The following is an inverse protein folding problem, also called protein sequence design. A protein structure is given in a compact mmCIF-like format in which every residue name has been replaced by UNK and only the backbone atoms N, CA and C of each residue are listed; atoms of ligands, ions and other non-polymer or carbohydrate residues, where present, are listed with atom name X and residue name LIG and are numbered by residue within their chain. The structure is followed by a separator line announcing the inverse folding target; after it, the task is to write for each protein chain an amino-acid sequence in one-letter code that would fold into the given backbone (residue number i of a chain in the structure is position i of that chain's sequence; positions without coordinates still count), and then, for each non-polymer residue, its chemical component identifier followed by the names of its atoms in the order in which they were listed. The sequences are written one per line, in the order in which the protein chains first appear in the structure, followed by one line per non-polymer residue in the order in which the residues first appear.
data_IF_704549676201
#
_entry.id   IF_704549676201
#
_cell.length_a   1.000
_cell.length_b   1.000
_cell.length_c   1.000
_cell.angle_alpha   90.00
_cell.angle_beta   90.00
_cell.angle_gamma   90.00
#
_symmetry.space_group_name_H-M   'P 1'
#
loop_
_entity.id
_entity.type
_entity.pdbx_description
1 polymer ?
#
# COMPACT_ATOMS: atom_id res chain seq x y z
N UNK A 1 -17.89 -17.23 19.93
CA UNK A 1 -16.70 -16.42 19.43
C UNK A 1 -16.78 -14.68 19.51
N UNK A 2 -15.89 -14.28 20.26
CA UNK A 2 -15.56 -12.68 20.77
C UNK A 2 -15.12 -12.37 19.24
N UNK A 3 -16.19 -11.01 18.81
CA UNK A 3 -15.90 -10.98 17.86
C UNK A 3 -15.32 -9.78 17.99
N UNK A 4 -14.03 -9.82 17.41
CA UNK A 4 -12.48 -8.95 17.39
C UNK A 4 -13.19 -7.12 16.88
N UNK A 5 -13.53 -6.65 18.17
CA UNK A 5 -13.61 -5.39 18.74
C UNK A 5 -13.44 -4.23 17.99
N UNK A 6 -11.88 -4.27 17.30
CA UNK A 6 -11.14 -3.72 17.00
C UNK A 6 -10.79 -3.71 15.46
N UNK A 7 -11.68 -4.79 14.95
CA UNK A 7 -11.82 -4.89 13.30
C UNK A 7 -11.92 -3.63 12.58
N UNK A 8 -12.83 -3.53 12.75
CA UNK A 8 -13.48 -2.19 12.13
C UNK A 8 -13.15 -0.53 12.98
N UNK A 9 -11.62 -0.75 13.39
CA UNK A 9 -11.05 0.84 13.82
C UNK A 9 -10.41 1.38 13.41
N UNK A 10 -9.50 2.69 13.23
CA UNK A 10 -8.53 3.70 13.09
C UNK A 10 -8.58 3.30 11.34
N UNK A 11 -7.05 3.48 10.57
CA UNK A 11 -6.76 3.57 9.37
C UNK A 11 -7.16 2.30 8.54
N UNK A 12 -7.86 1.52 7.76
CA UNK A 12 -8.40 0.46 6.88
C UNK A 12 -7.68 1.22 5.81
N UNK A 13 -6.32 0.31 4.84
CA UNK A 13 -6.15 0.58 3.61
C UNK A 13 -6.63 -0.04 2.63
N UNK A 14 -7.29 0.19 1.34
CA UNK A 14 -7.66 -0.47 0.39
C UNK A 14 -6.79 -0.20 -0.59
N UNK A 15 -5.92 -1.38 -1.14
CA UNK A 15 -5.08 -1.45 -2.21
C UNK A 15 -5.86 -1.54 -3.58
N UNK A 16 -5.42 -2.07 -4.60
CA UNK A 16 -6.11 -2.01 -5.88
C UNK A 16 -5.21 -3.76 -6.11
N UNK A 17 -6.45 -4.46 -6.87
CA UNK A 17 -6.14 -5.96 -6.91
C UNK A 17 -5.43 -5.90 -8.53
N UNK A 18 -4.18 -5.90 -8.45
CA UNK A 18 -3.66 -6.48 -10.08
C UNK A 18 -3.79 -7.39 -10.33
N UNK A 19 -4.18 -6.96 -11.99
CA UNK A 19 -4.82 -8.32 -12.59
C UNK A 19 -4.30 -8.00 -14.34
N UNK A 20 -3.96 -8.96 -15.30
CA UNK A 20 -3.49 -8.81 -16.21
C UNK A 20 -5.22 -8.77 -17.19
N UNK A 21 -5.47 -7.87 -18.05
CA UNK A 21 -6.52 -7.94 -19.05
C UNK A 21 -7.53 -9.12 -19.09
N UNK A 22 -7.18 -10.25 -18.48
CA UNK A 22 -8.22 -11.54 -18.86
C UNK A 22 -8.71 -11.37 -17.20
N UNK A 23 -8.57 -10.39 -16.44
CA UNK A 23 -8.48 -10.60 -14.97
C UNK A 23 -7.73 -11.43 -14.23
N UNK A 24 -7.03 -11.90 -14.32
CA UNK A 24 -5.93 -13.00 -13.83
C UNK A 24 -5.34 -12.43 -12.89
N UNK A 25 -5.72 -12.47 -11.41
CA UNK A 25 -4.90 -11.84 -10.38
C UNK A 25 -3.12 -12.09 -10.47
N UNK A 26 -3.11 -10.84 -10.15
CA UNK A 26 -1.23 -10.84 -10.29
C UNK A 26 -0.85 -10.96 -8.39
N UNK A 27 -0.82 -12.27 -8.23
CA UNK A 27 -0.25 -12.55 -6.77
C UNK A 27 0.93 -12.14 -6.49
N UNK A 28 2.05 -12.10 -7.16
CA UNK A 28 3.30 -11.70 -6.98
C UNK A 28 3.27 -10.07 -6.54
N UNK A 29 2.76 -9.21 -7.66
CA UNK A 29 2.24 -7.53 -7.52
C UNK A 29 1.41 -7.55 -5.97
N UNK A 30 0.44 -8.18 -6.10
CA UNK A 30 -0.46 -8.30 -4.86
C UNK A 30 0.27 -8.52 -3.68
N UNK A 31 1.00 -9.36 -3.64
CA UNK A 31 1.88 -9.66 -2.10
C UNK A 31 3.41 -8.51 -1.88
N UNK A 32 3.11 -7.63 -3.65
CA UNK A 32 4.61 -6.74 -2.84
C UNK A 32 3.90 -5.40 -2.29
N UNK A 33 2.42 -5.19 -2.39
CA UNK A 33 1.52 -4.12 -2.36
C UNK A 33 1.32 -3.80 -1.11
N UNK A 34 0.88 -5.23 -0.48
CA UNK A 34 0.60 -6.21 0.87
C UNK A 34 1.47 -6.00 2.06
N UNK A 35 2.69 -5.82 1.68
CA UNK A 35 3.67 -6.13 2.24
C UNK A 35 4.51 -5.00 3.01
N UNK A 36 3.88 -3.62 1.89
CA UNK A 36 4.26 -2.17 1.78
C UNK A 36 3.04 -1.74 2.68
N UNK A 37 2.04 -1.91 3.17
CA UNK A 37 0.81 -1.63 3.92
C UNK A 37 1.33 -2.78 5.12
N UNK A 38 2.22 -3.80 5.55
CA UNK A 38 2.31 -4.09 6.96
C UNK A 38 3.15 -3.31 7.38
N UNK A 39 2.45 -2.31 7.85
CA UNK A 39 3.44 -0.73 8.90
C UNK A 39 2.48 -0.49 9.97
N UNK A 40 3.32 0.05 10.93
CA UNK A 40 3.01 0.56 12.02
C UNK A 40 1.51 1.54 12.00
N UNK A 41 0.69 2.17 12.40
CA UNK A 41 -0.65 2.86 12.07
C UNK A 41 -1.47 2.25 11.23
N UNK A 42 -1.26 1.25 9.95
CA UNK A 42 -2.53 1.08 9.36
C UNK A 42 -2.94 -0.87 10.13
N UNK A 43 -4.35 -0.12 10.42
CA UNK A 43 -5.34 -0.83 11.48
C UNK A 43 -5.62 -2.07 10.69
N UNK A 44 -6.04 -2.20 9.43
CA UNK A 44 -6.99 -3.50 8.71
C UNK A 44 -6.54 -3.15 6.64
N UNK A 45 -6.67 -3.97 6.25
CA UNK A 45 -6.55 -4.15 5.24
C UNK A 45 -7.86 -4.39 4.40
N UNK A 46 -8.44 -3.33 3.00
CA UNK A 46 -9.58 -3.76 3.01
C UNK A 46 -9.65 -3.98 1.63
N UNK A 47 -9.02 -5.51 1.34
CA UNK A 47 -8.89 -6.13 -0.21
C UNK A 47 -10.40 -6.14 -1.10
N UNK A 48 -10.33 -6.62 -2.07
CA UNK A 48 -11.73 -6.54 -3.18
C UNK A 48 -12.61 -5.56 -2.70
N UNK A 49 -12.18 -4.22 -2.25
CA UNK A 49 -13.00 -3.30 -2.43
C UNK A 49 -13.82 -2.52 -3.69
N UNK A 50 -14.18 -1.60 -3.88
CA UNK A 50 -14.10 -0.67 -5.00
C UNK A 50 -12.99 -0.10 -5.63
N UNK A 51 -12.02 -0.20 -5.12
CA UNK A 51 -10.98 0.45 -5.44
C UNK A 51 -9.84 -1.09 -5.99
N UNK A 52 -10.31 -2.31 -5.42
CA UNK A 52 -9.57 -3.16 -5.67
C UNK A 52 -10.59 -4.00 -7.13
N UNK A 53 -11.25 -3.36 -7.40
CA UNK A 53 -12.61 -3.64 -8.87
C UNK A 53 -13.13 -5.20 -8.37
N UNK A 54 -13.38 -5.60 -7.09
CA UNK A 54 -13.99 -6.55 -7.25
C UNK A 54 -15.50 -6.98 -7.56
N UNK A 55 -16.15 -6.22 -7.63
CA UNK A 55 -17.45 -6.74 -9.28
C UNK A 55 -16.80 -6.75 -10.42
N UNK A 56 -15.44 -6.30 -10.63
CA UNK A 56 -15.21 -7.07 -12.13
C UNK A 56 -14.30 -8.32 -12.30
N UNK A 57 -14.40 -8.95 -11.11
CA UNK A 57 -13.91 -10.33 -10.74
C UNK A 57 -14.54 -11.51 -10.46
N UNK A 58 -13.78 -12.27 -11.28
CA UNK A 58 -15.21 -13.76 -11.15
C UNK A 58 -14.77 -14.27 -9.99
N UNK A 59 -15.91 -15.24 -9.15
CA UNK A 59 -15.46 -15.81 -8.00
C UNK A 59 -14.34 -16.53 -7.71
N UNK A 60 -13.69 -16.86 -8.59
CA UNK A 60 -12.41 -17.93 -8.33
C UNK A 60 -10.91 -16.82 -8.49
N UNK A 61 -11.47 -15.56 -9.56
CA UNK A 61 -10.83 -14.65 -9.35
C UNK A 61 -10.30 -13.89 -8.10
N UNK A 62 -11.58 -13.54 -7.29
CA UNK A 62 -11.43 -13.00 -6.30
C UNK A 62 -10.80 -14.43 -4.63
N UNK A 63 -11.10 -15.62 -5.24
CA UNK A 63 -10.64 -16.80 -4.35
C UNK A 63 -8.87 -16.55 -4.51
N UNK A 64 -8.47 -16.27 -5.34
CA UNK A 64 -7.08 -16.38 -5.90
C UNK A 64 -6.45 -15.01 -5.49
N UNK A 65 -6.92 -13.87 -5.22
CA UNK A 65 -6.47 -12.84 -4.39
C UNK A 65 -6.82 -13.09 -2.86
N UNK A 66 -8.40 -13.56 -2.41
CA UNK A 66 -7.53 -13.79 -0.86
C UNK A 66 -6.56 -14.66 -0.26
N UNK A 67 -6.71 -15.88 -1.25
CA UNK A 67 -5.52 -16.51 -0.72
C UNK A 67 -4.25 -16.34 -0.96
N UNK A 68 -4.01 -15.67 -1.62
CA UNK A 68 -2.46 -14.98 -1.47
C UNK A 68 -2.52 -14.22 -0.39
N UNK A 69 -3.49 -12.96 0.35
CA UNK A 69 -3.40 -11.77 0.47
C UNK A 69 -3.37 -12.86 2.03
N UNK A 70 -4.37 -13.71 2.14
CA UNK A 70 -3.75 -14.83 3.74
C UNK A 70 -2.89 -15.18 3.60
N UNK A 71 -2.00 -15.57 2.74
CA UNK A 71 -0.77 -16.24 2.66
C UNK A 71 0.27 -15.24 3.40
N UNK A 72 0.17 -13.96 2.66
CA UNK A 72 1.44 -12.76 2.82
C UNK A 72 0.60 -12.54 3.91
N UNK A 73 -0.06 -11.85 4.58
CA UNK A 73 -0.28 -11.41 6.39
C UNK A 73 -0.06 -12.34 7.18
N UNK A 74 -0.73 -13.55 7.07
CA UNK A 74 -0.15 -14.63 8.14
C UNK A 74 -0.83 -13.74 9.33
N UNK A 75 -2.28 -13.53 8.97
CA UNK A 75 -2.77 -12.68 10.48
C UNK A 75 -2.10 -11.63 11.51
N UNK A 76 -0.83 -11.13 10.67
CA UNK A 76 -0.48 -9.90 11.48
C UNK A 76 -1.27 -8.01 11.01
N UNK A 77 -1.83 -8.68 9.83
CA UNK A 77 -2.91 -7.65 9.69
C UNK A 77 -4.37 -8.45 9.46
N UNK A 78 -5.60 -7.34 10.10
CA UNK A 78 -6.81 -7.94 9.96
C UNK A 78 -7.51 -7.65 8.37
N UNK A 79 -7.51 -8.63 7.85
CA UNK A 79 -7.86 -8.42 6.39
C UNK A 79 -9.34 -8.92 6.16
N UNK A 80 -10.04 -7.79 5.50
CA UNK A 80 -11.85 -7.38 5.54
C UNK A 80 -12.01 -7.75 3.45
N UNK A 81 -12.82 -8.28 3.08
CA UNK A 81 -12.91 -8.34 1.95
C UNK A 81 -14.21 -8.01 1.52
N UNK A 82 -14.96 -7.25 0.25
CA UNK A 82 -16.19 -7.60 -0.29
C UNK A 82 -16.80 -8.54 -1.02
N UNK A 83 -18.01 -9.20 -0.07
CA UNK A 83 -18.95 -10.13 -0.57
C UNK A 83 -20.29 -10.00 -1.36
N UNK A 84 -20.18 -8.20 -1.76
CA UNK A 84 -21.16 -7.69 -2.66
C UNK A 84 -21.07 -8.65 -3.91
N UNK A 85 -22.30 -8.81 -4.34
CA UNK A 85 -22.81 -9.30 -5.76
C UNK A 85 -24.20 -9.16 -6.21
N UNK A 86 -24.41 -9.60 -7.35
CA UNK A 86 -25.92 -9.28 -8.13
C UNK A 86 -27.45 -9.88 -7.19
N UNK A 87 -26.78 -11.04 -6.81
CA UNK A 87 -27.39 -11.87 -6.00
C UNK A 87 -27.02 -12.29 -4.52
N UNK A 88 -27.94 -12.89 -3.81
CA UNK A 88 -27.84 -13.06 -2.26
C UNK A 88 -27.15 -14.40 -2.65
N UNK A 89 -27.32 -15.36 -3.60
CA UNK A 89 -26.91 -16.60 -3.24
C UNK A 89 -25.47 -16.65 -3.75
N UNK A 90 -24.76 -15.74 -4.57
CA UNK A 90 -23.80 -15.04 -4.96
C UNK A 90 -22.91 -14.68 -3.68
N UNK A 91 -23.19 -13.92 -2.85
CA UNK A 91 -22.98 -13.16 -2.17
C UNK A 91 -22.67 -13.97 -0.93
N UNK A 92 -23.95 -14.98 -0.12
CA UNK A 92 -23.52 -16.46 0.33
C UNK A 92 -22.60 -16.86 -0.01
N UNK A 93 -22.40 -17.57 -0.88
CA UNK A 93 -21.16 -18.23 -1.51
C UNK A 93 -19.87 -17.39 -1.31
N UNK A 94 -19.48 -15.57 -1.60
CA UNK A 94 -18.40 -15.64 -1.36
C UNK A 94 -18.08 -15.11 0.11
N UNK A 95 -18.98 -14.74 1.21
CA UNK A 95 -19.28 -14.83 2.16
C UNK A 95 -18.91 -15.88 2.53
N UNK A 96 -19.11 -17.47 2.56
CA UNK A 96 -18.57 -18.60 2.73
C UNK A 96 -16.59 -18.95 2.58
N UNK A 97 -16.47 -19.00 0.80
CA UNK A 97 -15.33 -18.70 0.56
C UNK A 97 -14.19 -17.85 1.55
N UNK A 98 -14.51 -16.49 2.05
CA UNK A 98 -13.39 -15.63 2.91
C UNK A 98 -13.44 -16.24 4.20
N UNK A 99 -14.37 -16.58 4.46
CA UNK A 99 -14.45 -17.54 5.98
C UNK A 99 -13.69 -18.82 5.83
N UNK A 100 -13.63 -19.47 5.37
CA UNK A 100 -13.16 -20.94 4.80
C UNK A 100 -11.74 -20.34 4.72
N UNK A 101 -11.20 -18.89 4.28
CA UNK A 101 -9.53 -18.73 3.31
C UNK A 101 -9.59 -17.95 4.95
N UNK A 102 -9.74 -17.97 5.85
CA UNK A 102 -9.47 -17.28 7.25
C UNK A 102 -9.53 -15.57 7.24
N UNK A 103 -10.03 -14.90 6.57
CA UNK A 103 -10.69 -13.51 6.22
C UNK A 103 -10.78 -13.11 7.77
N UNK A 104 -10.78 -11.84 7.96
CA UNK A 104 -11.40 -11.21 9.59
C UNK A 104 -12.83 -10.65 9.45
N UNK A 105 -12.86 -10.69 8.56
CA UNK A 105 -14.44 -9.25 8.04
C UNK A 105 -14.94 -9.42 7.12
N UNK A 106 -15.92 -8.69 6.78
CA UNK A 106 -16.98 -8.63 5.39
C UNK A 106 -17.09 -6.87 5.17
N UNK A 107 -17.33 -6.40 3.98
CA UNK A 107 -18.05 -5.39 2.92
C UNK A 107 -19.14 -5.97 2.56
N UNK A 108 -20.35 -6.12 2.59
CA UNK A 108 -21.58 -6.13 2.05
C UNK A 108 -22.25 -5.14 1.53
N UNK A 109 -21.89 -4.95 0.08
CA UNK A 109 -22.53 -3.61 -0.75
C UNK A 109 -24.17 -4.02 -1.49
N UNK A 110 -25.34 -3.51 -1.60
CA UNK A 110 -26.08 -4.21 -1.82
C UNK A 110 -26.06 -3.62 -3.50
N UNK A 111 -25.66 -3.96 -3.97
CA UNK A 111 -25.14 -4.15 -5.90
C UNK A 111 -26.70 -4.59 -6.39
N UNK A 112 -27.31 -3.67 -7.20
CA UNK A 112 -28.03 -4.09 -8.42
C UNK A 112 -27.82 -3.55 -9.52
N UNK A 113 -28.69 -4.27 -10.61
CA UNK A 113 -28.72 -3.66 -12.07
C UNK A 113 -30.42 -2.68 -12.10
N UNK A 114 -31.41 -3.53 -11.05
CA UNK A 114 -32.80 -3.48 -11.03
C UNK A 114 -32.38 -1.90 -9.53
N UNK A 115 -33.27 -1.03 -9.76
CA UNK A 115 -33.41 -0.66 -8.29
C UNK A 115 -34.01 -1.33 -6.72
N UNK A 116 -33.10 -1.62 -6.08
CA UNK A 116 -33.90 -2.18 -4.72
C UNK A 116 -34.73 -1.14 -3.88
N UNK A 117 -35.71 -1.92 -3.38
CA UNK A 117 -36.30 -1.72 -2.17
C UNK A 117 -35.81 -1.82 -0.67
N UNK A 118 -36.24 -1.21 0.62
CA UNK A 118 -35.56 -1.18 1.78
C UNK A 118 -35.66 -2.78 1.93
N UNK A 119 -36.65 -3.32 1.82
CA UNK A 119 -37.37 -4.50 1.95
C UNK A 119 -36.59 -5.62 1.78
N UNK A 120 -35.76 -4.94 0.42
CA UNK A 120 -35.08 -6.37 -0.66
C UNK A 120 -33.58 -5.64 -0.22
N UNK A 121 -33.25 -4.84 0.42
CA UNK A 121 -32.20 -4.91 0.99
C UNK A 121 -32.14 -5.42 2.64
N UNK A 122 -32.85 -5.26 3.19
CA UNK A 122 -33.04 -5.56 4.37
C UNK A 122 -32.66 -7.25 4.39
N UNK A 123 -33.75 -7.40 3.62
CA UNK A 123 -33.68 -9.02 3.17
C UNK A 123 -32.27 -10.06 2.52
N UNK A 124 -31.47 -9.14 1.86
CA UNK A 124 -30.43 -9.48 1.18
C UNK A 124 -29.51 -9.57 2.79
N UNK A 125 -29.28 -8.77 3.41
CA UNK A 125 -28.48 -8.60 4.41
C UNK A 125 -28.46 -9.51 5.36
N UNK A 126 -29.86 -10.13 5.73
CA UNK A 126 -30.36 -10.81 7.04
C UNK A 126 -29.89 -12.38 6.66
N UNK A 127 -30.03 -12.41 5.00
CA UNK A 127 -29.88 -14.25 4.17
C UNK A 127 -28.17 -14.15 4.34
N UNK A 128 -27.17 -13.13 3.95
CA UNK A 128 -25.89 -13.00 3.75
C UNK A 128 -25.51 -12.89 5.60
N UNK A 129 -25.66 -12.42 6.04
CA UNK A 129 -25.52 -12.57 7.60
C UNK A 129 -25.72 -14.08 8.59
N UNK A 130 -26.79 -14.61 8.04
CA UNK A 130 -26.98 -15.47 8.43
C UNK A 130 -26.51 -17.16 7.85
N UNK A 131 -25.36 -16.56 6.80
CA UNK A 131 -24.45 -17.53 6.10
C UNK A 131 -23.08 -17.86 6.63
N UNK A 132 -22.73 -16.92 7.41
CA UNK A 132 -21.16 -16.97 7.93
C UNK A 132 -21.00 -16.43 9.22
N UNK A 133 -20.42 -16.60 9.91
CA UNK A 133 -19.61 -15.93 11.30
C UNK A 133 -19.12 -14.68 11.26
N UNK A 134 -18.74 -14.64 10.12
CA UNK A 134 -17.78 -12.81 10.28
C UNK A 134 -18.61 -12.10 9.97
N UNK A 135 -18.19 -10.91 11.10
CA UNK A 135 -18.30 -9.80 11.56
C UNK A 135 -18.77 -9.30 9.87
N UNK A 136 -19.87 -8.78 9.62
CA UNK A 136 -20.04 -7.47 8.12
C UNK A 136 -20.19 -6.14 8.41
N UNK A 137 -19.51 -5.65 7.74
CA UNK A 137 -19.94 -3.76 7.69
C UNK A 137 -20.76 -3.82 6.44
N UNK A 138 -21.47 -2.68 6.93
CA UNK A 138 -22.48 -1.86 5.75
C UNK A 138 -21.83 -1.03 4.92
N UNK A 139 -21.77 -1.53 3.64
CA UNK A 139 -21.01 -0.94 2.71
C UNK A 139 -21.93 0.07 1.87
N UNK A 140 -22.29 1.44 2.61
CA UNK A 140 -22.92 2.19 1.61
C UNK A 140 -22.03 3.15 0.70
N UNK A 141 -22.12 2.89 -0.68
CA UNK A 141 -21.64 3.65 -1.50
C UNK A 141 -22.65 4.07 -3.14
N UNK A 142 -23.75 5.09 -2.60
CA UNK A 142 -24.79 5.10 -3.55
C UNK A 142 -24.11 6.19 -5.34
N UNK A 143 -23.05 6.16 -5.19
CA UNK A 143 -22.55 6.55 -6.56
C UNK A 143 -22.22 5.24 -7.15
N UNK A 144 -22.19 3.79 -7.01
CA UNK A 144 -21.74 2.89 -7.40
C UNK A 144 -23.34 2.29 -7.27
N UNK A 145 -23.31 1.86 -6.31
CA UNK A 145 -24.98 0.89 -6.11
C UNK A 145 -26.36 1.54 -6.40
N UNK A 146 -26.34 3.41 -6.75
CA UNK A 146 -27.58 3.62 -6.96
C UNK A 146 -28.59 3.27 -6.12
N UNK A 147 -28.37 2.57 -4.47
CA UNK A 147 -29.34 2.44 -3.60
C UNK A 147 -28.59 3.41 -2.35
N UNK A 148 -29.01 4.60 -1.53
CA UNK A 148 -28.81 5.29 -0.82
C UNK A 148 -29.86 4.58 0.63
N UNK A 149 -29.27 4.32 1.69
CA UNK A 149 -29.74 3.39 2.91
C UNK A 149 -30.37 4.61 3.30
N UNK A 150 -32.12 4.44 4.10
CA UNK A 150 -32.51 5.10 4.88
C UNK A 150 -31.87 4.93 6.33
N UNK A 151 -31.62 6.17 7.33
CA UNK A 151 -31.58 5.85 8.61
C UNK A 151 -32.49 4.44 9.29
N UNK A 152 -33.71 4.83 9.06
CA UNK A 152 -34.44 3.26 9.67
C UNK A 152 -34.03 2.04 9.06
N UNK A 153 -33.69 1.98 7.95
CA UNK A 153 -33.27 0.83 7.35
C UNK A 153 -31.44 0.41 8.23
N UNK A 154 -30.83 1.67 8.24
CA UNK A 154 -29.47 1.14 8.62
C UNK A 154 -29.78 0.98 10.27
N UNK A 155 -30.74 1.26 10.96
CA UNK A 155 -30.66 0.81 12.10
C UNK A 155 -31.46 -0.60 12.37
N UNK A 156 -32.43 -0.71 11.39
CA UNK A 156 -32.95 -2.42 11.47
C UNK A 156 -31.77 -3.68 10.77
N UNK A 157 -31.17 -3.19 9.95
CA UNK A 157 -29.58 -4.08 9.35
C UNK A 157 -28.48 -4.04 10.65
N UNK A 158 -28.38 -2.85 11.29
CA UNK A 158 -27.16 -2.91 12.36
C UNK A 158 -28.15 -3.72 13.56
N UNK A 159 -29.52 -4.35 14.25
CA UNK A 159 -29.71 -5.32 14.92
C UNK A 159 -29.36 -6.51 14.43
N UNK A 160 -28.95 -6.85 13.05
CA UNK A 160 -28.28 -8.25 12.83
C UNK A 160 -27.15 -8.35 14.01
N UNK A 161 -27.06 -9.68 13.89
CA UNK A 161 -26.15 -10.14 15.28
C UNK A 161 -24.17 -10.06 15.08
N UNK A 162 -24.55 -10.26 13.81
CA UNK A 162 -23.00 -10.23 13.07
C UNK A 162 -22.86 -9.23 12.20
N UNK A 163 -23.37 -8.06 11.99
CA UNK A 163 -23.39 -6.57 11.24
C UNK A 163 -22.95 -6.11 12.46
N UNK A 164 -21.79 -5.13 12.20
CA UNK A 164 -21.29 -4.20 13.75
C UNK A 164 -20.66 -2.98 13.03
N UNK A 165 -20.88 -2.78 11.78
CA UNK A 165 -20.09 -1.55 11.18
C UNK A 165 -20.68 -0.70 10.29
N UNK A 166 -20.58 0.38 9.77
CA UNK A 166 -21.12 0.84 8.53
C UNK A 166 -19.59 1.63 8.27
N UNK A 167 -19.45 1.83 6.94
CA UNK A 167 -18.67 2.17 5.62
C UNK A 167 -19.27 3.59 4.50
N UNK A 168 -19.42 4.51 5.22
CA UNK A 168 -20.12 5.40 4.33
C UNK A 168 -19.60 6.60 3.58
N UNK A 169 -20.10 7.06 2.18
CA UNK A 169 -18.77 8.40 2.16
C UNK A 169 -19.10 9.25 2.84
N UNK A 170 -17.94 10.46 3.51
CA UNK A 170 -17.97 11.16 3.86
C UNK A 170 -19.55 12.54 3.87
N UNK A 171 -19.78 12.67 4.56
CA UNK A 171 -20.66 13.88 4.24
C UNK A 171 -19.99 15.17 3.32
N UNK A 172 -20.54 16.24 2.39
CA UNK A 172 -20.45 17.44 2.29
C UNK A 172 -20.83 18.49 2.85
N UNK A 173 -22.02 17.97 3.50
CA UNK A 173 -22.64 19.60 4.82
C UNK A 173 -22.80 18.87 5.85
N UNK A 174 -22.23 19.58 7.13
CA UNK A 174 -22.84 18.96 8.13
C UNK A 174 -22.08 17.73 9.22
N UNK A 175 -20.38 17.19 8.72
CA UNK A 175 -20.23 16.07 9.09
C UNK A 175 -20.36 15.54 10.13
N UNK A 176 -20.18 16.65 11.09
CA UNK A 176 -20.24 16.22 12.47
C UNK A 176 -21.59 16.10 12.95
N UNK A 177 -22.39 16.89 12.40
CA UNK A 177 -23.74 16.83 13.41
C UNK A 177 -24.56 15.36 12.43
N UNK A 178 -24.02 15.23 10.76
CA UNK A 178 -24.54 13.90 10.63
C UNK A 178 -23.72 12.56 11.05
N UNK A 179 -22.73 12.52 12.03
CA UNK A 179 -21.95 11.37 12.67
C UNK A 179 -22.77 11.29 13.94
N UNK A 180 -22.99 12.28 14.42
CA UNK A 180 -23.62 12.13 16.11
C UNK A 180 -25.24 11.75 15.52
N UNK A 181 -25.84 12.39 14.64
CA UNK A 181 -27.11 11.68 14.64
C UNK A 181 -27.17 10.29 14.17
N UNK A 182 -26.17 9.60 13.35
CA UNK A 182 -25.92 8.17 13.15
C UNK A 182 -25.88 7.52 14.30
N UNK A 183 -24.38 8.40 15.11
CA UNK A 183 -23.82 7.88 16.63
C UNK A 183 -25.46 7.59 17.63
N UNK A 184 -26.61 8.48 17.60
CA UNK A 184 -27.72 8.34 18.45
C UNK A 184 -28.53 7.22 17.63
N UNK A 185 -28.49 7.20 16.51
CA UNK A 185 -29.72 5.97 15.79
C UNK A 185 -29.13 4.62 15.79
N UNK A 186 -27.99 4.31 15.82
CA UNK A 186 -26.99 2.82 15.59
C UNK A 186 -26.82 1.87 17.00
N UNK A 187 -26.59 0.97 17.40
CA UNK A 187 -26.43 0.31 18.47
C UNK A 187 -25.19 0.62 18.78
N UNK A 188 -24.99 0.61 20.63
CA UNK A 188 -24.13 1.36 21.31
C UNK A 188 -22.56 0.13 20.63
N UNK A 189 -21.41 0.70 20.37
CA UNK A 189 -20.14 0.14 20.27
C UNK A 189 -20.63 -0.27 18.41
N UNK A 190 -21.38 0.14 17.73
CA UNK A 190 -21.41 0.35 16.39
C UNK A 190 -20.47 1.12 15.64
N UNK A 191 -19.24 0.26 14.84
CA UNK A 191 -18.48 1.14 14.58
C UNK A 191 -19.18 2.23 13.19
N UNK A 192 -18.77 3.18 12.98
CA UNK A 192 -19.19 4.57 11.80
C UNK A 192 -17.89 4.83 11.13
N UNK A 193 -17.56 4.52 9.82
CA UNK A 193 -16.57 4.66 9.10
C UNK A 193 -16.62 5.27 8.06
N UNK A 194 -15.68 6.11 7.64
CA UNK A 194 -15.62 7.03 6.33
C UNK A 194 -15.02 6.60 4.94
N UNK A 195 -15.02 6.96 4.10
CA UNK A 195 -14.62 6.74 2.67
C UNK A 195 -14.80 8.59 1.83
N UNK A 196 -14.39 8.23 1.01
CA UNK A 196 -13.71 9.45 -0.07
C UNK A 196 -12.81 10.34 0.91
N UNK A 197 -11.39 9.70 0.68
CA UNK A 197 -10.28 10.33 1.59
C UNK A 197 -10.18 11.80 1.45
N UNK A 198 -10.35 12.88 0.57
CA UNK A 198 -10.86 14.06 0.53
C UNK A 198 -11.30 14.75 1.32
N UNK A 199 -12.63 13.92 2.16
CA UNK A 199 -13.48 14.48 3.06
C UNK A 199 -13.44 13.59 4.56
N UNK A 200 -12.70 13.11 4.70
CA UNK A 200 -12.62 11.68 5.86
C UNK A 200 -12.56 12.93 7.46
N UNK A 201 -11.34 13.85 7.23
CA UNK A 201 -10.95 15.05 8.10
C UNK A 201 -11.97 14.89 9.25
N UNK A 202 -13.15 15.49 8.61
CA UNK A 202 -13.90 16.26 9.57
C UNK A 202 -14.85 15.11 10.42
N UNK A 203 -15.63 14.37 9.82
CA UNK A 203 -16.09 13.16 10.60
C UNK A 203 -15.60 12.43 11.69
N UNK A 204 -14.22 12.67 11.19
CA UNK A 204 -13.26 11.54 12.02
C UNK A 204 -12.87 12.49 12.97
N UNK A 205 -12.71 13.34 13.08
CA UNK A 205 -12.37 14.62 14.25
C UNK A 205 -13.49 14.66 15.20
N UNK A 206 -14.87 14.44 14.37
CA UNK A 206 -16.15 14.32 15.06
C UNK A 206 -16.57 13.01 15.78
N UNK A 207 -15.38 12.07 15.75
CA UNK A 207 -15.50 10.44 16.67
C UNK A 207 -15.97 9.80 15.51
N UNK A 208 -15.90 9.91 14.28
CA UNK A 208 -15.83 8.63 13.33
C UNK A 208 -14.74 7.50 13.85
N UNK A 209 -15.23 5.92 13.99
CA UNK A 209 -14.55 5.39 13.95
C UNK A 209 -13.12 4.97 12.88
N UNK A 210 -13.84 4.86 11.88
CA UNK A 210 -12.55 4.62 10.78
C UNK A 210 -12.36 5.12 9.86
N UNK A 211 -10.88 5.04 9.33
CA UNK A 211 -10.85 6.07 7.54
C UNK A 211 -11.03 4.36 6.68
N UNK A 212 -11.72 4.48 5.87
CA UNK A 212 -11.96 3.57 4.95
C UNK A 212 -11.02 4.26 3.14
N UNK A 213 -9.60 3.83 3.13
CA UNK A 213 -8.97 4.69 2.35
C UNK A 213 -8.01 4.14 0.99
N UNK A 214 -8.72 4.50 0.24
CA UNK A 214 -8.17 3.93 -1.23
C UNK A 214 -6.57 4.75 -0.89
N UNK A 215 -6.45 5.93 -0.71
CA UNK A 215 -5.05 6.82 -1.10
C UNK A 215 -4.20 5.97 -0.07
N UNK A 216 -4.48 5.39 1.09
CA UNK A 216 -3.37 4.65 2.08
C UNK A 216 -3.19 3.52 1.50
N UNK A 217 -4.04 2.45 0.70
CA UNK A 217 -3.50 1.31 -0.24
C UNK A 217 -1.95 1.68 -1.00
N UNK A 218 -1.81 2.68 -1.28
CA UNK A 218 -0.59 3.41 -2.54
C UNK A 218 0.28 4.27 -1.85
N UNK A 219 -0.45 4.99 -0.83
CA UNK A 219 0.65 5.70 0.00
C UNK A 219 0.33 6.17 1.47
N UNK A 220 0.22 5.16 2.17
CA UNK A 220 0.44 4.66 3.72
C UNK A 220 1.17 5.64 4.38
N UNK A 221 1.85 6.22 4.41
CA UNK A 221 2.84 6.73 5.00
C UNK A 221 2.07 8.59 5.40
N UNK A 222 1.96 9.03 4.50
CA UNK A 222 0.97 10.61 4.39
C UNK A 222 -0.66 9.98 5.30
N UNK A 223 -1.12 8.96 4.98
CA UNK A 223 -2.03 8.63 5.22
C UNK A 223 -2.22 8.35 6.82
N UNK A 224 -1.13 7.43 7.27
CA UNK A 224 -1.02 7.00 9.03
C UNK A 224 -0.59 8.35 9.33
N UNK A 225 0.14 9.67 8.79
CA UNK A 225 0.79 10.76 9.53
C UNK A 225 -0.86 11.27 10.02
N UNK A 226 -1.98 11.65 9.16
CA UNK A 226 -2.99 12.04 8.76
C UNK A 226 -4.04 11.34 10.47
N UNK A 227 -4.40 10.39 10.09
CA UNK A 227 -4.79 9.45 10.85
C UNK A 227 -4.81 9.87 12.41
N UNK A 228 -3.37 9.73 12.64
CA UNK A 228 -2.23 9.89 13.56
C UNK A 228 -2.65 11.25 14.58
N UNK A 229 -3.04 12.32 13.84
CA UNK A 229 -3.01 13.75 13.84
C UNK A 229 -4.53 13.88 14.23
N UNK A 230 -5.50 13.17 13.56
CA UNK A 230 -6.88 13.40 13.78
C UNK A 230 -7.21 12.38 15.31
N UNK A 231 -6.34 11.32 15.45
CA UNK A 231 -6.24 10.31 16.68
C UNK A 231 -5.87 11.14 17.83
N UNK A 232 -5.17 11.85 17.93
CA UNK A 232 -4.83 13.57 18.69
C UNK A 232 -5.83 14.85 18.87
N UNK A 233 -6.17 14.92 17.62
CA UNK A 233 -7.47 16.33 18.00
C UNK A 233 -6.26 17.47 17.33
N UNK A 234 -5.29 17.14 16.56
CA UNK A 234 -4.53 17.80 16.62
C UNK A 234 -4.55 19.00 14.60
N UNK A 235 -5.77 20.07 15.11
CA UNK A 235 -6.53 20.17 14.43
C UNK A 235 -5.62 21.21 13.07
N UNK A 236 -4.29 21.64 13.92
CA UNK A 236 -3.49 22.13 12.71
C UNK A 236 -2.75 21.36 11.89
N UNK A 237 -2.08 20.50 12.29
CA UNK A 237 -1.45 19.08 11.77
C UNK A 237 -2.19 18.78 10.93
N UNK A 238 -3.83 18.06 11.07
CA UNK A 238 -4.33 17.43 9.94
C UNK A 238 -4.49 18.44 8.92
N UNK A 239 -4.52 19.72 8.68
CA UNK A 239 -4.64 21.18 8.14
C UNK A 239 -3.55 21.25 6.99
N UNK A 240 -2.59 21.05 7.81
CA UNK A 240 -1.27 20.63 7.35
C UNK A 240 -0.94 19.45 6.17
N UNK A 241 -1.07 18.07 6.26
CA UNK A 241 -1.55 17.07 5.89
C UNK A 241 -2.14 17.60 4.77
N UNK A 242 -3.47 17.69 5.08
CA UNK A 242 -4.31 17.79 4.14
C UNK A 242 -4.00 18.52 3.18
N UNK A 243 -3.15 19.89 3.41
CA UNK A 243 -3.33 20.96 2.44
C UNK A 243 -1.69 20.13 1.52
N UNK A 244 -0.58 19.09 2.31
CA UNK A 244 0.22 18.55 1.12
C UNK A 244 -0.55 17.48 0.09
N UNK A 245 -2.00 17.15 1.05
CA UNK A 245 -2.10 16.04 -0.43
C UNK A 245 -2.93 16.65 -1.32
N UNK A 246 -3.67 17.55 -1.02
CA UNK A 246 -4.96 18.34 -1.47
C UNK A 246 -4.61 18.39 -3.30
N UNK A 247 -3.45 18.07 -3.72
CA UNK A 247 -3.51 17.77 -5.33
C UNK A 247 -3.72 16.23 -5.70
N UNK A 248 -3.29 15.48 -5.14
CA UNK A 248 -3.66 14.44 -5.19
C UNK A 248 -5.65 14.08 -5.12
N UNK A 249 -6.15 15.36 -3.91
CA UNK A 249 -7.35 15.19 -4.05
C UNK A 249 -8.38 15.95 -5.20
N UNK A 250 -7.86 16.85 -5.80
CA UNK A 250 -8.20 17.32 -6.95
C UNK A 250 -8.36 16.39 -8.11
N UNK A 251 -7.41 15.35 -8.13
CA UNK A 251 -7.13 14.33 -9.08
C UNK A 251 -8.27 13.16 -8.79
N UNK A 252 -8.39 12.45 -7.58
CA UNK A 252 -9.55 12.15 -7.26
C UNK A 252 -11.10 12.46 -7.30
N UNK A 253 -10.97 14.10 -7.28
CA UNK A 253 -12.41 14.60 -7.82
C UNK A 253 -12.55 14.98 -9.29
N UNK A 254 -12.01 14.79 -9.82
CA UNK A 254 -11.38 15.18 -11.59
C UNK A 254 -11.61 13.48 -12.45
N UNK A 255 -10.81 12.58 -11.91
CA UNK A 255 -10.76 11.07 -12.60
C UNK A 255 -11.09 9.99 -11.70
N UNK A 256 -11.55 10.00 -10.59
CA UNK A 256 -12.40 9.72 -9.53
C UNK A 256 -10.67 8.43 -9.02
N UNK A 257 -11.07 8.41 -7.59
CA UNK A 257 -10.14 7.84 -6.57
C UNK A 257 -9.51 6.83 -7.46
N UNK A 258 -10.29 5.90 -8.15
CA UNK A 258 -9.99 4.26 -8.43
C UNK A 258 -8.97 4.33 -9.40
N UNK A 259 -9.29 4.87 -10.79
CA UNK A 259 -8.27 5.74 -11.93
C UNK A 259 -7.42 6.05 -11.17
N UNK A 260 -7.29 7.05 -9.81
CA UNK A 260 -5.48 7.52 -9.77
C UNK A 260 -5.56 6.85 -8.98
N UNK A 261 -5.44 6.05 -8.21
CA UNK A 261 -4.91 4.95 -7.00
C UNK A 261 -3.93 4.07 -8.12
N UNK A 262 -4.99 3.21 -9.22
CA UNK A 262 -3.91 2.51 -10.66
C UNK A 262 -3.12 3.33 -10.64
N UNK A 263 -3.25 4.89 -11.44
CA UNK A 263 -1.97 5.49 -11.98
C UNK A 263 -0.68 5.78 -11.02
N UNK A 264 -1.16 6.00 -9.88
CA UNK A 264 -0.37 5.97 -8.58
C UNK A 264 0.25 4.66 -8.50
N UNK A 265 0.08 3.50 -8.37
CA UNK A 265 0.78 2.56 -8.51
C UNK A 265 1.49 1.92 -8.90
N UNK A 266 1.36 2.22 -10.32
CA UNK A 266 2.02 2.12 -11.29
C UNK A 266 3.31 3.06 -12.03
N UNK A 267 2.97 4.31 -11.60
CA UNK A 267 4.28 5.44 -11.38
C UNK A 267 5.06 5.18 -10.41
N UNK A 268 4.55 4.67 -9.10
CA UNK A 268 5.24 4.39 -8.04
C UNK A 268 6.11 2.80 -8.36
N UNK A 269 5.80 2.47 -9.09
CA UNK A 269 6.96 0.93 -9.59
C UNK A 269 6.07 -0.18 -8.88
N UNK A 270 4.93 -0.19 -8.03
CA UNK A 270 4.40 -0.93 -7.13
C UNK A 270 3.83 -2.48 -8.18
N UNK A 271 3.18 -2.28 -9.35
CA UNK A 271 3.01 -3.23 -10.18
C UNK A 271 2.39 -2.34 -11.60
N UNK A 272 2.39 -3.33 -12.88
CA UNK A 272 1.58 -2.64 -13.51
C UNK A 272 0.79 -3.32 -14.15
N UNK A 273 -0.48 -2.61 -13.58
CA UNK A 273 -1.81 -3.10 -13.88
C UNK A 273 -2.92 -1.54 -14.23
N UNK A 274 -4.20 -1.70 -14.75
CA UNK A 274 -4.67 -1.17 -15.54
C UNK A 274 -6.30 -1.80 -15.17
N UNK A 275 -7.33 -0.76 -14.62
CA UNK A 275 -8.55 -1.22 -14.03
C UNK A 275 -9.01 -1.84 -15.65
N UNK A 276 -9.94 -2.98 -14.73
CA UNK A 276 -10.71 -3.82 -16.04
C UNK A 276 -11.62 -3.39 -16.44
N UNK A 277 -11.72 -3.32 -18.68
CA UNK A 277 -13.02 -3.03 -19.35
C UNK A 277 -13.76 -3.44 -18.61
N UNK A 278 -14.89 -2.28 -18.93
CA UNK A 278 -15.07 -1.15 -19.70
C UNK A 278 -14.40 0.26 -19.13
N UNK A 279 -14.06 0.36 -18.19
CA UNK A 279 -12.78 1.60 -17.33
C UNK A 279 -12.11 1.67 -17.91
N UNK A 280 -11.60 2.44 -18.17
CA UNK A 280 -10.37 3.41 -19.04
C UNK A 280 -9.61 3.79 -17.56
N UNK A 281 -8.42 3.69 -18.16
CA UNK A 281 -7.20 4.12 -17.30
C UNK A 281 -7.04 6.01 -17.38
N UNK A 282 -6.69 6.53 -16.38
CA UNK A 282 -6.19 8.05 -16.27
C UNK A 282 -5.47 8.19 -17.72
N UNK A 283 -5.90 9.09 -18.74
CA UNK A 283 -5.14 8.91 -19.85
C UNK A 283 -3.87 10.05 -19.69
N UNK A 284 -3.07 9.24 -20.66
CA UNK A 284 -1.58 9.05 -20.96
C UNK A 284 -1.11 10.50 -20.86
N UNK A 285 -1.91 12.17 -21.27
CA UNK A 285 -1.55 13.04 -21.18
C UNK A 285 -1.54 13.68 -20.13
N UNK A 286 -2.75 13.15 -18.87
CA UNK A 286 -2.83 13.38 -17.43
C UNK A 286 -1.70 12.85 -16.49
N UNK A 287 -1.07 11.96 -17.13
CA UNK A 287 0.28 11.13 -15.98
C UNK A 287 1.42 11.73 -15.47
N UNK A 288 1.72 12.79 -16.22
CA UNK A 288 2.15 14.42 -15.76
C UNK A 288 1.67 15.25 -14.67
N UNK A 289 0.62 14.96 -14.12
CA UNK A 289 -0.27 15.61 -12.75
C UNK A 289 0.18 14.78 -12.21
N UNK A 290 0.05 14.10 -12.38
CA UNK A 290 -0.07 12.34 -11.46
C UNK A 290 1.50 11.99 -11.00
N UNK A 291 2.40 12.26 -11.40
CA UNK A 291 3.92 12.52 -11.52
C UNK A 291 4.30 13.77 -10.29
N UNK A 292 3.55 14.60 -10.29
CA UNK A 292 3.91 15.94 -9.75
C UNK A 292 3.39 16.02 -8.40
N UNK A 293 2.47 15.40 -7.99
CA UNK A 293 1.26 15.27 -7.16
C UNK A 293 2.01 14.65 -5.56
N UNK A 294 2.31 14.92 -4.64
CA UNK A 294 2.93 14.99 -3.26
C UNK A 294 2.29 13.49 -2.73
N UNK A 295 2.61 12.35 -2.46
CA UNK A 295 4.44 12.68 -1.77
C UNK A 295 5.46 12.09 -3.08
N UNK A 296 5.30 12.20 -4.10
CA UNK A 296 6.37 11.90 -4.85
C UNK A 296 7.89 12.82 -4.51
N UNK A 297 9.00 12.33 -4.14
CA UNK A 297 10.00 13.54 -4.42
C UNK A 297 9.65 13.68 -5.27
N UNK A 298 9.62 15.35 -5.59
CA UNK A 298 10.13 16.18 -6.24
C UNK A 298 11.52 15.31 -6.88
N UNK A 299 11.66 14.79 -7.89
CA UNK A 299 13.24 15.14 -8.57
C UNK A 299 13.58 16.08 -8.70
N UNK A 300 13.97 16.43 -7.87
CA UNK A 300 14.81 17.99 -7.28
C UNK A 300 15.47 18.19 -8.82
N UNK A 301 15.62 19.09 -9.55
CA UNK A 301 16.54 18.84 -10.66
C UNK A 301 17.69 19.19 -9.80
N UNK A 302 18.37 18.20 -9.51
CA UNK A 302 20.00 18.70 -9.30
C UNK A 302 20.79 19.84 -9.83
N UNK A 303 20.54 21.21 -9.90
CA UNK A 303 21.25 21.87 -10.25
C UNK A 303 22.69 21.10 -10.54
N UNK A 304 23.37 21.67 -11.16
CA UNK A 304 24.62 20.85 -11.19
C UNK A 304 25.74 21.75 -10.26
N UNK A 305 26.46 21.24 -9.39
CA UNK A 305 26.94 21.38 -8.25
C UNK A 305 27.88 23.02 -8.88
N UNK A 306 28.23 23.84 -8.24
CA UNK A 306 28.67 25.25 -8.71
C UNK A 306 30.17 24.62 -8.95
N UNK A 307 30.38 24.47 -10.21
CA UNK A 307 32.37 24.48 -10.43
C UNK A 307 32.97 25.10 -9.14
N UNK A 308 33.83 24.27 -8.75
CA UNK A 308 34.67 24.52 -7.56
C UNK A 308 36.02 25.65 -8.03
N UNK A 309 35.19 26.77 -7.52
CA UNK A 309 36.05 28.10 -7.56
C UNK A 309 37.57 27.68 -6.69
N UNK A 310 38.57 28.48 -7.23
CA UNK A 310 40.12 27.83 -7.29
C UNK A 310 40.47 28.10 -6.19
N UNK A 311 40.03 28.35 -4.44
CA UNK A 311 40.47 28.47 -3.25
C UNK A 311 39.23 27.39 -2.20
N UNK A 312 40.10 26.65 -1.70
CA UNK A 312 40.26 25.87 -0.76
C UNK A 312 41.06 24.69 -0.60
N UNK A 313 42.28 24.95 -1.28
CA UNK A 313 43.19 24.09 -0.61
C UNK A 313 44.55 24.27 0.36
N UNK A 314 43.82 24.33 1.15
CA UNK A 314 44.99 24.58 2.41
C UNK A 314 44.25 24.68 3.79
N UNK A 315 44.30 22.96 4.69
CA UNK A 315 44.78 23.47 6.40
C UNK A 315 43.49 21.89 6.54
N UNK A 316 44.31 20.67 6.59
CA UNK A 316 44.12 19.48 6.86
C UNK A 316 44.24 20.14 8.87
N UNK A 317 43.28 19.52 9.33
CA UNK A 317 43.51 19.81 11.29
C UNK A 317 42.54 18.87 11.58
N UNK A 318 42.50 17.70 12.19
CA UNK A 318 41.28 16.78 12.70
C UNK A 318 41.00 16.85 14.05
N UNK A 319 39.66 17.38 14.55
CA UNK A 319 39.06 17.40 15.94
C UNK A 319 37.42 17.45 15.18
N UNK A 320 36.85 17.20 16.13
CA UNK A 320 35.29 16.99 16.83
C UNK A 320 34.50 16.17 15.60
N UNK A 321 33.33 16.08 16.04
CA UNK A 321 33.13 14.70 16.90
C UNK A 321 31.76 14.15 16.41
N UNK A 322 31.93 12.99 16.32
CA UNK A 322 30.77 12.19 16.28
C UNK A 322 29.72 11.97 17.60
N UNK A 323 28.55 12.35 17.54
CA UNK A 323 27.37 12.04 17.66
C UNK A 323 26.89 10.86 17.81
N UNK A 324 26.12 9.97 18.67
CA UNK A 324 25.90 8.82 18.17
C UNK A 324 24.61 8.79 19.08
N UNK A 325 23.45 8.12 18.57
CA UNK A 325 22.63 6.95 18.92
C UNK A 325 22.63 6.10 18.63
N UNK A 326 21.93 5.44 19.98
CA UNK A 326 21.87 3.89 20.00
C UNK A 326 20.37 3.23 19.32
N UNK A 327 20.65 1.79 18.85
CA UNK A 327 19.62 0.64 19.34
C UNK A 327 18.55 0.06 18.01
N UNK A 328 19.73 -0.89 17.19
CA UNK A 328 18.82 -2.11 16.52
C UNK A 328 19.87 -3.32 16.71
N UNK A 329 18.95 -4.07 17.04
CA UNK A 329 19.63 -5.59 17.81
C UNK A 329 20.59 -6.56 16.64
N UNK A 330 21.53 -7.16 17.02
CA UNK A 330 22.47 -8.08 16.55
C UNK A 330 21.46 -9.57 15.82
N UNK A 331 20.45 -9.63 15.26
CA UNK A 331 20.22 -11.09 14.75
C UNK A 331 20.13 -11.27 13.41
N UNK A 332 20.22 -9.98 12.52
CA UNK A 332 20.00 -10.10 10.87
C UNK A 332 21.53 -10.37 9.73
N UNK A 333 22.78 -9.98 10.70
CA UNK A 333 24.04 -9.65 10.20
C UNK A 333 24.72 -11.22 9.72
N UNK A 334 23.86 -12.12 10.25
CA UNK A 334 24.91 -13.43 9.82
C UNK A 334 24.71 -14.23 8.86
N UNK A 335 23.32 -14.05 8.52
CA UNK A 335 22.71 -14.80 7.06
C UNK A 335 22.71 -14.25 6.29
N UNK A 336 22.94 -12.54 6.12
CA UNK A 336 23.55 -11.96 4.87
C UNK A 336 24.45 -12.64 3.75
N UNK A 337 25.59 -12.20 5.02
CA UNK A 337 27.05 -12.65 4.99
C UNK A 337 27.44 -14.09 4.18
N UNK A 338 26.74 -15.09 4.93
CA UNK A 338 26.61 -16.06 4.49
C UNK A 338 26.18 -16.65 2.75
N UNK A 339 25.13 -16.48 2.30
CA UNK A 339 24.64 -16.03 1.08
C UNK A 339 25.80 -15.67 -0.17
N UNK A 340 26.20 -14.29 0.43
CA UNK A 340 27.35 -14.07 -0.32
C UNK A 340 28.66 -14.71 -0.46
N UNK A 341 28.88 -15.26 0.44
CA UNK A 341 30.23 -16.21 0.35
C UNK A 341 30.08 -17.31 -1.01
N UNK A 342 28.78 -17.60 -0.76
CA UNK A 342 28.23 -19.00 -1.22
C UNK A 342 28.13 -19.07 -2.98
N UNK A 343 27.63 -17.61 -2.91
CA UNK A 343 27.23 -17.74 -4.92
C UNK A 343 28.31 -17.98 -5.86
N UNK A 344 28.40 -18.81 -6.25
CA UNK A 344 29.22 -19.45 -7.56
C UNK A 344 27.58 -18.94 -9.08
N UNK A 345 28.10 -18.50 -9.76
CA UNK A 345 27.37 -17.80 -11.08
C UNK A 345 27.55 -19.24 -12.16
N UNK A 346 26.01 -19.26 -12.84
CA UNK A 346 25.78 -20.64 -13.66
C UNK A 346 26.97 -20.03 -15.11
N UNK A 347 27.36 -21.62 -15.75
CA UNK A 347 28.31 -21.61 -16.76
C UNK A 347 27.44 -21.24 -17.98
N UNK A 348 27.65 -19.99 -19.06
CA UNK A 348 27.58 -19.85 -19.83
C UNK A 348 27.24 -20.83 -20.69
N UNK A 349 26.08 -20.03 -21.79
CA UNK A 349 25.27 -21.19 -22.50
C UNK A 349 26.00 -21.67 -24.05
N UNK A 350 25.83 -22.26 -24.77
CA UNK A 350 26.88 -23.20 -26.02
C UNK A 350 26.33 -21.97 -27.09
N UNK A 351 27.62 -22.25 -27.92
CA UNK A 351 27.28 -20.94 -29.06
C UNK A 351 26.82 -22.23 -30.16
N UNK A 352 25.54 -21.55 -30.88
CA UNK A 352 24.96 -22.65 -32.34
C UNK A 352 25.35 -21.92 -33.77
N UNK A 353 25.56 -21.86 -34.47
CA UNK A 353 26.49 -21.79 -35.75
C UNK A 353 24.88 -20.74 -36.43
N UNK A 354 25.61 -19.65 -37.34
CA UNK A 354 25.16 -18.80 -38.10
C UNK A 354 24.51 -19.53 -39.16
N UNK A 355 23.23 -18.44 -39.62
CA UNK A 355 22.97 -18.32 -41.12
C UNK A 355 21.76 -17.36 -41.14
N UNK A 356 21.84 -16.28 -42.22
CA UNK A 356 22.16 -14.89 -42.13
C UNK A 356 20.50 -14.48 -43.37
N UNK A 357 20.01 -13.13 -42.56
CA UNK A 357 19.74 -12.57 -43.59
C UNK A 357 19.02 -11.37 -42.42
N UNK A 358 19.78 -10.03 -41.99
CA UNK A 358 19.26 -8.49 -42.09
C UNK A 358 20.52 -7.96 -41.56
N UNK A 359 20.94 -6.64 -42.61
CA UNK A 359 21.18 -5.58 -42.38
C UNK A 359 20.56 -4.07 -42.30
N UNK A 360 21.14 -3.06 -41.61
CA UNK A 360 21.86 -2.75 -40.98
C UNK A 360 21.35 -1.71 -39.77
N UNK A 361 21.77 -2.10 -38.49
CA UNK A 361 22.07 -0.80 -37.76
C UNK A 361 21.44 0.93 -37.12
N UNK A 362 20.75 0.88 -36.07
CA UNK A 362 21.26 1.80 -35.55
C UNK A 362 21.47 1.65 -34.04
N UNK A 363 22.18 1.77 -33.13
CA UNK A 363 22.99 1.33 -32.02
C UNK A 363 22.36 2.38 -31.00
N UNK A 364 21.86 2.45 -29.49
CA UNK A 364 22.39 2.33 -28.08
C UNK A 364 22.51 1.95 -26.89
N UNK A 365 22.50 0.55 -26.46
CA UNK A 365 22.00 0.74 -24.81
C UNK A 365 22.91 1.48 -24.32
N UNK A 366 22.48 2.51 -22.63
CA UNK A 366 23.39 2.34 -21.88
C UNK A 366 22.72 2.11 -20.75
N UNK A 367 23.21 0.82 -20.49
CA UNK A 367 23.26 0.48 -18.81
C UNK A 367 23.91 1.64 -17.39
N UNK A 368 23.05 1.96 -16.92
CA UNK A 368 23.42 3.58 -16.24
C UNK A 368 24.64 3.02 -15.01
N UNK A 369 24.94 3.84 -15.15
CA UNK A 369 26.47 3.10 -13.94
C UNK A 369 26.03 3.79 -12.51
N UNK A 370 24.95 4.10 -11.87
CA UNK A 370 24.38 4.72 -10.83
C UNK A 370 24.42 3.59 -9.62
N UNK A 371 24.32 2.05 -9.69
CA UNK A 371 24.56 0.91 -8.59
C UNK A 371 25.58 0.48 -8.38
N UNK A 372 26.75 0.82 -8.79
CA UNK A 372 28.06 1.21 -7.90
C UNK A 372 28.68 2.30 -6.85
N UNK A 373 27.99 2.69 -6.83
CA UNK A 373 28.11 3.92 -5.78
C UNK A 373 27.50 3.89 -4.49
N UNK A 374 26.56 3.15 -4.48
CA UNK A 374 25.63 3.16 -2.92
C UNK A 374 26.20 1.80 -2.00
N UNK A 375 26.99 0.57 -3.08
CA UNK A 375 27.71 -0.23 -2.27
C UNK A 375 28.76 -0.09 -1.91
N UNK A 376 29.46 1.69 -2.73
CA UNK A 376 30.75 2.05 -1.84
C UNK A 376 30.84 2.30 -0.54
N UNK A 377 29.52 3.35 -0.70
CA UNK A 377 29.85 4.29 1.34
C UNK A 377 29.16 3.12 2.00
N UNK A 378 28.33 2.34 1.64
CA UNK A 378 27.98 1.04 3.14
C UNK A 378 29.15 0.48 3.37
N UNK A 379 29.88 -0.06 2.30
CA UNK A 379 31.16 -0.87 3.17
C UNK A 379 32.28 -0.11 3.85
N UNK A 380 32.58 1.49 3.15
CA UNK A 380 33.22 1.61 3.79
C UNK A 380 33.05 2.37 4.91
N UNK A 381 31.71 2.70 5.46
CA UNK A 381 31.16 2.84 7.04
C UNK A 381 31.09 1.58 7.50
N UNK A 382 30.96 0.45 7.08
CA UNK A 382 30.96 -0.30 7.78
C UNK A 382 32.61 -1.20 8.25
N UNK A 383 33.46 -0.83 7.13
CA UNK A 383 35.25 -1.22 7.76
C UNK A 383 35.49 0.09 8.75
N UNK A 384 34.99 1.08 8.83
CA UNK A 384 35.68 2.00 9.71
C UNK A 384 34.87 1.96 11.31
N UNK A 385 33.41 1.15 11.24
CA UNK A 385 32.90 1.02 12.18
C UNK A 385 33.49 -0.36 13.05
N UNK A 386 33.99 -1.27 12.12
CA UNK A 386 34.72 -2.48 12.49
C UNK A 386 36.24 -2.23 13.44
N UNK A 387 36.51 -1.16 12.77
CA UNK A 387 38.19 -0.44 13.28
C UNK A 387 37.98 0.02 14.49
N UNK A 388 37.12 1.01 15.05
CA UNK A 388 36.44 1.87 15.88
C UNK A 388 36.51 1.07 17.07
N UNK A 389 36.04 0.00 16.63
CA UNK A 389 34.90 -1.27 18.02
C UNK A 389 36.15 -1.97 18.46
N UNK A 390 37.00 -2.69 17.73
CA UNK A 390 38.03 -3.81 17.58
C UNK A 390 39.15 -3.65 17.90
N UNK A 391 40.24 -3.69 18.88
CA UNK A 391 41.49 -2.72 18.94
C UNK A 391 42.64 -3.83 18.66
N UNK A 392 42.13 -5.23 18.62
CA UNK A 392 43.13 -6.48 18.64
C UNK A 392 42.73 -6.78 17.50
N UNK A 393 42.03 -6.89 16.12
CA UNK A 393 42.01 -7.09 15.15
C UNK A 393 42.46 -6.20 14.02
N UNK A 394 43.82 -5.53 14.25
CA UNK A 394 44.52 -4.49 13.00
C UNK A 394 44.81 -5.68 11.51
N UNK A 395 45.45 -6.64 11.60
CA UNK A 395 45.75 -7.05 10.50
C UNK A 395 44.86 -8.05 9.48
N UNK A 396 43.57 -8.07 10.31
CA UNK A 396 41.99 -8.51 9.52
C UNK A 396 41.40 -7.18 8.69
N UNK A 397 41.39 -6.06 9.63
CA UNK A 397 41.01 -4.73 8.85
C UNK A 397 41.97 -4.36 7.84
N UNK A 398 43.10 -4.19 7.60
CA UNK A 398 44.15 -4.23 6.55
C UNK A 398 43.86 -5.12 5.00
N UNK A 399 43.46 -6.17 5.15
CA UNK A 399 43.16 -6.85 4.49
C UNK A 399 42.04 -6.42 3.98
N UNK A 400 41.32 -6.42 4.07
CA UNK A 400 39.83 -6.18 3.81
C UNK A 400 40.08 -4.54 2.97
N UNK A 401 40.58 -3.94 3.64
CA UNK A 401 40.72 -2.86 3.08
C UNK A 401 41.45 -2.72 1.48
N UNK A 402 42.73 -3.43 1.45
CA UNK A 402 42.96 -3.86 0.62
C UNK A 402 42.35 -4.93 -1.07
N UNK A 403 41.81 -5.40 -0.46
CA UNK A 403 40.40 -5.79 -1.29
C UNK A 403 39.38 -5.50 -2.00
N UNK A 404 39.06 -4.10 -1.10
CA UNK A 404 38.35 -3.41 -2.00
C UNK A 404 39.11 -2.20 -3.03
N UNK A 405 40.28 -2.27 -2.31
CA UNK A 405 40.98 -0.94 -3.41
C UNK A 405 41.19 -1.98 -4.76
N UNK A 406 41.62 -3.50 -4.09
CA UNK A 406 41.60 -4.18 -5.45
C UNK A 406 40.73 -4.54 -6.24
N UNK A 407 39.36 -4.23 -5.82
CA UNK A 407 37.75 -4.59 -6.57
C UNK A 407 37.55 -3.06 -6.96
N UNK A 408 38.12 -2.08 -6.45
CA UNK A 408 37.62 -0.70 -7.12
C UNK A 408 38.57 -0.57 -8.21
N UNK A 409 39.74 -1.04 -8.34
CA UNK A 409 40.91 -0.28 -9.30
C UNK A 409 40.44 -1.71 -10.86
N UNK A 410 40.19 -3.20 -10.62
CA UNK A 410 40.24 -3.84 -11.56
C UNK A 410 41.70 -4.95 -11.55
N UNK A 411 41.98 -4.65 -9.99
CA UNK A 411 43.46 -5.79 -9.95
C UNK A 411 43.56 -7.41 -9.63
N UNK A 412 43.81 -8.56 -9.92
CA UNK A 412 43.15 -9.36 -9.90
C UNK A 412 43.92 -9.71 -7.90
N UNK A 413 43.21 -9.88 -7.18
CA UNK A 413 44.04 -10.73 -5.88
C UNK A 413 45.08 -11.13 -5.71
N UNK A 414 45.56 -11.81 -6.53
CA UNK A 414 47.40 -12.68 -5.59
C UNK A 414 48.26 -11.85 -5.84
N UNK A 415 48.22 -10.39 -6.20
CA UNK A 415 49.61 -9.96 -6.31
C UNK A 415 49.37 -8.73 -5.12
N UNK A 416 49.08 -9.33 -3.94
CA UNK A 416 48.96 -7.64 -2.83
C UNK A 416 48.96 -8.66 -1.41
N UNK A 417 49.54 -9.99 -1.31
CA UNK A 417 50.06 -10.32 0.25
C UNK A 417 51.71 -10.62 0.09
#
# INVERSE_FOLDING_TARGET
MSIKKDLFQGLSAFPITPADPDGTVDTSALVGILEKLDIPGIDSIGLLGSTGNYLYLTREQRKRAIHAAVQALQGRKPLIVSAGALRTDDAQRLAKDAEEAGVDGLLLAPVSYTPLTDEEVYTHYESVAGSTTLPICIYHTPSTTHFTFSDALLARIAALPNVVALKQPSPTAEPKARHEELRAKLPSGFSIGYSADWLVAEPLLAGGDVWYSAIAGVLPGPSVALMNSIRKGDHAEVKRISAVLQPIWELFQEFGDGRVVFALANELGLCKAAPPRPILPVAAEHHGRIRSAPPFPTTGGTAPPPSPSSRCLRSFSPACRYVAYPQLGHAMHHDLLFRAANYRPPPPPPRHHAHPNAYPTTTSSSANPVDWVVCYERVVSCAAALVTRLPRRRHEARNHFALALAASHGLPAHDLL
#
